data_IF_744980611680
#
_entry.id   IF_744980611680
#
_cell.length_a   1.000
_cell.length_b   1.000
_cell.length_c   1.000
_cell.angle_alpha   90.00
_cell.angle_beta   90.00
_cell.angle_gamma   90.00
#
_symmetry.space_group_name_H-M   'P 1'
#
loop_
_entity.id
_entity.type
_entity.pdbx_description
1 polymer ?
#
# COMPACT_ATOMS: atom_id res chain seq x y z
N UNK A 1 -2.59 20.46 -7.45
CA UNK A 1 -1.98 21.21 -8.63
C UNK A 1 -2.69 22.99 -8.48
N UNK A 2 -4.13 22.92 -8.21
CA UNK A 2 -4.64 24.48 -8.28
C UNK A 2 -3.62 25.03 -7.39
N UNK A 3 -3.97 25.02 -5.95
CA UNK A 3 -3.62 25.90 -4.62
C UNK A 3 -2.17 25.90 -4.80
N UNK A 4 -1.27 24.83 -5.77
CA UNK A 4 -0.07 25.43 -5.89
C UNK A 4 0.18 25.90 -6.97
N UNK A 5 -0.55 26.05 -8.07
CA UNK A 5 -0.54 26.95 -9.53
C UNK A 5 -1.24 29.05 -8.56
N UNK A 6 -1.78 28.48 -7.31
CA UNK A 6 -2.04 29.83 -6.73
C UNK A 6 -1.12 30.26 -6.15
N UNK A 7 -0.18 29.71 -5.44
CA UNK A 7 1.02 30.31 -4.25
C UNK A 7 2.03 30.46 -5.27
N UNK A 8 2.14 29.81 -6.37
CA UNK A 8 3.61 30.21 -7.14
C UNK A 8 3.75 31.06 -8.54
N UNK A 9 2.35 31.15 -8.85
CA UNK A 9 1.90 32.06 -9.92
C UNK A 9 2.18 30.81 -11.75
N UNK A 10 2.64 29.72 -11.34
CA UNK A 10 2.86 28.62 -12.45
C UNK A 10 1.51 28.08 -12.52
N UNK A 11 1.03 28.41 -13.92
CA UNK A 11 -0.30 27.29 -14.52
C UNK A 11 -0.66 26.28 -14.23
N UNK A 12 -2.07 25.49 -13.66
CA UNK A 12 -1.96 24.04 -13.49
C UNK A 12 -1.57 23.28 -14.42
N UNK A 13 -1.67 23.90 -15.50
CA UNK A 13 -0.69 22.77 -16.82
C UNK A 13 0.85 22.69 -16.77
N UNK A 14 1.46 23.75 -15.78
CA UNK A 14 2.85 23.68 -15.72
C UNK A 14 2.92 23.08 -14.48
N UNK A 15 2.20 23.13 -13.44
CA UNK A 15 2.36 22.42 -11.98
C UNK A 15 2.15 20.74 -12.25
N UNK A 16 0.92 20.52 -13.19
CA UNK A 16 1.15 18.65 -13.46
C UNK A 16 1.99 18.00 -13.95
N UNK A 17 2.94 18.43 -14.38
CA UNK A 17 4.54 17.62 -15.13
C UNK A 17 5.57 17.65 -14.00
N UNK A 18 5.42 18.56 -13.30
CA UNK A 18 6.32 18.84 -12.29
C UNK A 18 5.64 17.57 -11.02
N UNK A 19 4.39 17.79 -10.53
CA UNK A 19 3.91 16.63 -9.99
C UNK A 19 4.58 14.96 -10.17
N UNK A 20 4.43 15.05 -11.75
CA UNK A 20 4.17 13.80 -11.98
C UNK A 20 5.76 13.26 -11.91
N UNK A 21 6.92 14.09 -12.55
CA UNK A 21 8.20 13.60 -12.38
C UNK A 21 8.87 13.82 -10.80
N UNK A 22 7.74 14.28 -9.70
CA UNK A 22 7.88 14.12 -8.33
C UNK A 22 7.61 12.76 -7.80
N UNK A 23 6.29 12.35 -8.08
CA UNK A 23 5.56 10.93 -7.93
C UNK A 23 6.42 9.89 -8.23
N UNK A 24 6.89 10.49 -9.94
CA UNK A 24 8.31 8.84 -10.07
C UNK A 24 9.23 8.64 -9.14
N UNK A 25 9.92 10.04 -8.89
CA UNK A 25 11.00 9.88 -8.01
C UNK A 25 10.41 9.20 -6.16
N UNK A 26 9.22 9.63 -5.89
CA UNK A 26 8.90 8.65 -4.87
C UNK A 26 8.90 7.46 -4.81
N UNK A 27 7.77 7.09 -6.43
CA UNK A 27 7.58 5.24 -6.81
C UNK A 27 8.96 5.10 -6.61
N UNK A 28 9.99 5.07 -7.15
CA UNK A 28 11.50 4.91 -6.95
C UNK A 28 12.10 4.73 -6.01
N UNK A 29 11.83 5.67 -5.28
CA UNK A 29 12.34 5.42 -3.34
C UNK A 29 11.61 4.29 -2.40
N UNK A 30 10.06 4.27 -3.07
CA UNK A 30 9.63 3.11 -2.02
C UNK A 30 9.98 1.98 -2.88
N UNK A 31 10.25 1.33 -3.93
CA UNK A 31 10.71 -0.09 -4.22
C UNK A 31 11.90 -0.25 -4.12
N UNK A 32 13.48 0.87 -3.39
CA UNK A 32 14.27 1.09 -2.67
C UNK A 32 14.21 0.04 -1.04
N UNK A 33 13.11 -0.09 -1.19
CA UNK A 33 13.20 -0.72 0.53
C UNK A 33 13.64 -2.29 0.43
N UNK A 34 14.27 -2.18 1.64
CA UNK A 34 14.41 -3.44 2.13
C UNK A 34 13.95 -4.50 2.90
N UNK A 35 13.67 -5.72 2.93
CA UNK A 35 12.80 -6.90 3.19
C UNK A 35 13.26 -6.07 4.99
N UNK A 36 11.35 -6.54 5.52
CA UNK A 36 10.71 -6.12 6.27
C UNK A 36 10.57 -7.26 7.08
N UNK A 37 11.33 -6.89 8.19
CA UNK A 37 11.22 -8.09 9.74
C UNK A 37 10.92 -7.79 10.83
N UNK A 38 10.48 -8.71 11.58
CA UNK A 38 9.83 -8.70 12.74
C UNK A 38 8.27 -9.25 12.62
N UNK A 39 7.78 -8.30 13.64
CA UNK A 39 6.27 -8.77 13.36
C UNK A 39 5.66 -7.40 11.76
N UNK A 40 4.59 -8.64 11.01
CA UNK A 40 4.80 -8.10 10.01
C UNK A 40 2.80 -8.47 9.87
N UNK A 41 1.71 -7.26 9.50
CA UNK A 41 0.26 -7.71 9.11
C UNK A 41 0.49 -7.85 7.70
N UNK A 42 0.07 -9.02 6.67
CA UNK A 42 -0.52 -8.12 5.68
C UNK A 42 -2.36 -8.40 5.25
N UNK A 43 -2.36 -8.07 4.44
CA UNK A 43 -3.89 -7.63 3.83
C UNK A 43 -3.80 -7.37 2.16
N UNK A 44 -5.19 -7.96 1.63
CA UNK A 44 -5.19 -7.11 0.27
C UNK A 44 -6.82 -6.40 0.32
N UNK A 45 -6.45 -5.27 -0.86
CA UNK A 45 -7.43 -4.39 -0.94
C UNK A 45 -7.56 -3.81 -2.32
N UNK A 46 -9.07 -3.74 -2.71
CA UNK A 46 -9.49 -3.42 -3.85
C UNK A 46 -9.95 -1.96 -4.30
N UNK A 47 -9.54 -1.48 -5.13
CA UNK A 47 -9.47 -0.36 -5.90
C UNK A 47 -10.11 -0.44 -7.04
N UNK A 48 -10.87 0.71 -6.97
CA UNK A 48 -11.81 0.65 -8.55
C UNK A 48 -13.03 1.25 -8.21
N UNK A 49 -14.27 1.38 -9.30
CA UNK A 49 -15.87 1.79 -8.83
C UNK A 49 -16.49 0.54 -8.01
N UNK A 50 -17.34 1.85 -7.12
CA UNK A 50 -17.88 1.24 -6.49
C UNK A 50 -19.23 -0.75 -6.57
N UNK A 51 -19.59 0.22 -7.79
CA UNK A 51 -20.38 -1.01 -8.91
C UNK A 51 -19.76 -1.08 -10.39
N UNK A 52 -19.61 -1.96 -10.87
CA UNK A 52 -19.51 -2.55 -12.33
C UNK A 52 -21.12 -3.15 -12.82
N UNK A 53 -21.89 -2.48 -13.69
CA UNK A 53 -22.94 -3.10 -14.32
C UNK A 53 -24.07 -4.13 -13.52
N UNK A 54 -23.97 -4.01 -12.22
CA UNK A 54 -25.11 -4.49 -11.55
C UNK A 54 -24.14 -5.62 -10.35
N UNK A 55 -22.73 -5.46 -10.59
CA UNK A 55 -22.45 -6.67 -9.87
C UNK A 55 -21.69 -5.88 -8.78
N UNK A 56 -21.40 -6.42 -7.76
CA UNK A 56 -20.92 -5.73 -6.34
C UNK A 56 -19.92 -6.69 -5.28
N UNK A 57 -19.15 -6.37 -4.81
CA UNK A 57 -18.27 -7.18 -4.10
C UNK A 57 -16.85 -7.11 -4.50
N UNK A 58 -15.85 -8.04 -4.09
CA UNK A 58 -14.62 -8.39 -4.60
C UNK A 58 -14.97 -9.20 -6.03
N UNK A 59 -16.11 -9.65 -6.52
CA UNK A 59 -16.15 -10.06 -7.46
C UNK A 59 -16.31 -9.36 -8.81
N UNK A 60 -16.49 -8.19 -8.60
CA UNK A 60 -16.85 -6.84 -9.83
C UNK A 60 -15.73 -7.03 -10.42
N UNK A 61 -15.20 -7.58 -11.63
CA UNK A 61 -14.33 -6.88 -13.01
C UNK A 61 -13.98 -5.93 -12.75
N UNK A 62 -13.12 -5.69 -12.97
CA UNK A 62 -11.68 -4.54 -12.99
C UNK A 62 -11.24 -3.54 -11.85
N UNK A 63 -11.92 -4.03 -10.88
CA UNK A 63 -10.77 -3.38 -9.64
C UNK A 63 -9.19 -3.85 -9.64
N UNK A 64 -8.20 -3.28 -9.39
CA UNK A 64 -7.20 -3.31 -9.33
C UNK A 64 -7.17 -3.69 -8.13
N UNK A 65 -6.40 -4.85 -7.55
CA UNK A 65 -6.17 -5.60 -6.63
C UNK A 65 -4.58 -5.01 -6.33
N UNK A 66 -4.20 -4.31 -4.78
CA UNK A 66 -3.27 -4.39 -4.06
C UNK A 66 -2.83 -4.91 -3.02
N UNK A 67 -2.06 -5.70 -2.91
CA UNK A 67 -1.25 -6.53 -1.55
C UNK A 67 -0.65 -5.32 -1.01
N UNK A 68 -0.76 -5.47 0.41
CA UNK A 68 0.20 -4.70 1.55
C UNK A 68 0.84 -5.49 2.46
N UNK A 69 1.91 -4.84 2.46
CA UNK A 69 2.84 -5.58 3.96
C UNK A 69 3.24 -4.34 5.16
N UNK A 70 2.45 -4.37 5.70
CA UNK A 70 2.84 -3.47 6.93
C UNK A 70 3.64 -4.37 8.21
N UNK A 71 4.56 -3.63 8.13
CA UNK A 71 5.67 -3.85 9.41
C UNK A 71 5.28 -2.79 10.57
N UNK A 72 4.80 -3.97 11.86
CA UNK A 72 3.89 -3.16 12.69
C UNK A 72 4.45 -2.17 13.52
N UNK A 73 4.19 -0.88 13.87
CA UNK A 73 4.82 0.22 13.83
C UNK A 73 6.05 0.80 13.46
N UNK A 74 6.40 0.52 12.37
CA UNK A 74 6.61 0.75 11.17
C UNK A 74 6.17 1.44 9.87
N UNK A 75 6.58 0.80 9.08
CA UNK A 75 6.15 1.06 7.59
C UNK A 75 5.66 0.22 6.30
N UNK A 76 4.53 0.65 5.95
CA UNK A 76 4.62 -0.15 4.85
C UNK A 76 4.71 -0.35 3.30
N UNK A 77 4.69 -1.87 2.45
CA UNK A 77 4.73 -1.41 1.46
C UNK A 77 3.82 -2.26 0.57
N UNK A 78 3.56 -1.47 -0.68
CA UNK A 78 2.44 -1.86 -1.20
C UNK A 78 2.58 -2.44 -2.84
N UNK A 79 2.17 -3.67 -3.35
CA UNK A 79 2.15 -4.01 -4.74
C UNK A 79 0.96 -4.23 -5.65
N UNK A 80 0.87 -3.82 -6.68
CA UNK A 80 -0.26 -4.40 -7.92
C UNK A 80 -0.05 -5.56 -8.57
N UNK A 81 -1.19 -6.62 -7.31
CA UNK A 81 -0.83 -7.81 -8.12
C UNK A 81 -1.87 -8.20 -9.09
N UNK A 82 -2.25 -9.43 -9.97
CA UNK A 82 -2.67 -9.85 -10.77
C UNK A 82 -4.25 -10.00 -10.16
N UNK A 83 -3.95 -10.89 -9.51
CA UNK A 83 -5.11 -12.01 -8.47
C UNK A 83 -4.66 -11.88 -7.18
N UNK A 84 -5.59 -11.99 -6.36
CA UNK A 84 -5.67 -12.54 -4.63
C UNK A 84 -5.30 -13.78 -4.75
N UNK A 85 -4.73 -15.04 -6.19
CA UNK A 85 -4.00 -16.24 -5.43
C UNK A 85 -2.54 -16.68 -4.87
N UNK A 86 -2.79 -17.45 -4.42
CA UNK A 86 -1.81 -18.31 -3.35
C UNK A 86 -0.26 -17.61 -4.33
N UNK A 87 -0.02 -18.53 -5.52
CA UNK A 87 0.59 -17.95 -6.08
C UNK A 87 1.31 -16.49 -6.32
N UNK A 88 0.91 -15.41 -6.83
CA UNK A 88 0.86 -13.77 -6.95
C UNK A 88 1.43 -13.39 -5.23
N UNK A 89 0.33 -13.73 -4.65
CA UNK A 89 1.05 -13.41 -3.19
C UNK A 89 2.21 -13.71 -2.53
N UNK A 90 2.82 -14.63 -2.77
CA UNK A 90 4.27 -15.81 -1.96
C UNK A 90 5.11 -14.68 -2.86
N UNK A 91 4.75 -15.02 -4.01
CA UNK A 91 5.56 -13.68 -5.26
C UNK A 91 6.42 -13.00 -4.15
N UNK A 92 5.39 -11.94 -3.76
CA UNK A 92 5.56 -10.31 -3.18
C UNK A 92 5.93 -10.61 -1.89
N UNK A 93 6.01 -11.77 -0.96
CA UNK A 93 5.91 -12.26 0.61
C UNK A 93 7.60 -12.60 0.29
N UNK A 94 7.79 -13.37 -0.32
CA UNK A 94 9.30 -13.74 -0.52
C UNK A 94 10.37 -12.71 -0.82
N UNK A 95 9.72 -12.20 -1.85
CA UNK A 95 10.83 -10.25 -2.23
C UNK A 95 10.95 -9.62 -1.06
N UNK A 96 9.52 -9.40 0.04
CA UNK A 96 9.59 -8.27 0.91
C UNK A 96 9.73 -8.65 2.54
N UNK A 97 9.71 -10.09 2.57
CA UNK A 97 9.51 -10.30 4.25
C UNK A 97 10.72 -11.61 4.44
N UNK A 98 11.63 -11.04 5.49
CA UNK A 98 12.23 -12.08 6.18
C UNK A 98 11.97 -12.78 6.52
N UNK A 99 12.75 -14.24 6.33
CA UNK A 99 11.53 -15.74 6.56
C UNK A 99 11.85 -15.55 8.16
N UNK A 100 12.45 -15.14 8.96
CA UNK A 100 12.60 -14.93 10.62
C UNK A 100 11.34 -14.01 11.28
N UNK A 101 10.39 -13.95 10.00
CA UNK A 101 9.01 -12.54 10.71
C UNK A 101 8.28 -13.34 11.29
N UNK A 102 8.12 -12.93 12.27
CA UNK A 102 5.71 -13.18 12.50
C UNK A 102 5.04 -12.36 11.48
N UNK A 103 4.01 -13.29 11.29
CA UNK A 103 3.33 -12.79 10.01
C UNK A 103 1.80 -13.24 10.56
N UNK A 104 1.15 -11.87 10.76
CA UNK A 104 -0.19 -11.83 10.92
C UNK A 104 -1.08 -11.86 9.55
N UNK A 105 -2.11 -12.42 9.41
CA UNK A 105 -2.98 -12.19 7.95
C UNK A 105 -4.48 -12.70 8.98
N UNK A 106 -5.25 -11.87 7.86
CA UNK A 106 -6.85 -12.65 7.89
C UNK A 106 -7.00 -13.85 7.79
N UNK A 107 -8.35 -14.67 7.78
CA UNK A 107 -8.50 -15.65 7.59
C UNK A 107 -8.60 -16.72 6.04
N UNK A 108 -7.71 -16.05 5.08
CA UNK A 108 -8.03 -16.17 3.98
C UNK A 108 -7.36 -17.64 3.60
N UNK A 109 -7.47 -18.31 2.87
CA UNK A 109 -7.32 -19.67 2.05
C UNK A 109 -5.67 -18.97 1.45
N UNK A 110 -5.43 -18.09 0.45
CA UNK A 110 -4.53 -17.70 -0.46
C UNK A 110 -3.08 -17.46 0.62
N UNK A 111 -3.44 -17.39 2.05
CA UNK A 111 -2.24 -17.56 3.01
C UNK A 111 -1.65 -18.82 3.52
N UNK A 112 -2.76 -19.97 3.06
CA UNK A 112 -2.28 -21.39 3.37
C UNK A 112 -0.84 -21.90 2.82
N UNK A 113 0.26 -22.62 3.83
CA UNK A 113 1.40 -23.34 3.56
C UNK A 113 2.69 -22.04 3.78
N UNK A 114 2.03 -21.04 4.24
CA UNK A 114 2.89 -20.07 4.62
C UNK A 114 4.10 -20.81 5.92
N UNK A 115 3.54 -21.76 6.15
CA UNK A 115 4.66 -22.09 7.59
C UNK A 115 5.65 -22.99 6.40
N UNK A 116 5.01 -23.82 5.17
CA UNK A 116 5.82 -25.24 4.71
C UNK A 116 6.80 -24.36 3.47
N UNK A 117 6.64 -22.25 3.66
CA UNK A 117 7.64 -22.04 3.36
C UNK A 117 8.89 -21.58 3.83
N UNK A 118 8.75 -22.08 4.84
CA UNK A 118 9.93 -21.50 6.15
C UNK A 118 9.38 -20.58 7.05
N UNK A 119 8.55 -19.73 7.02
CA UNK A 119 7.66 -18.92 7.66
C UNK A 119 7.42 -19.51 9.05
N UNK A 120 7.70 -19.82 10.24
CA UNK A 120 7.70 -20.67 11.32
C UNK A 120 6.36 -19.56 11.90
N UNK A 121 6.64 -18.34 11.93
CA UNK A 121 5.45 -17.59 12.90
C UNK A 121 4.54 -17.32 11.77
N UNK A 122 3.54 -17.85 11.65
CA UNK A 122 1.92 -17.47 11.42
C UNK A 122 0.70 -17.37 11.79
N UNK A 123 0.18 -16.36 11.99
CA UNK A 123 -1.19 -15.93 12.91
C UNK A 123 -2.03 -15.72 11.87
N UNK A 124 -3.34 -16.70 12.04
CA UNK A 124 -4.53 -16.33 11.36
C UNK A 124 -5.19 -15.34 12.28
N UNK A 125 -5.63 -14.18 12.13
CA UNK A 125 -6.71 -12.64 12.51
C UNK A 125 -8.17 -13.78 11.95
N UNK A 126 -9.03 -14.24 12.40
CA UNK A 126 -11.13 -14.45 12.18
C UNK A 126 -11.01 -13.17 12.69
N UNK A 127 -12.06 -12.71 11.88
CA UNK A 127 -13.18 -11.72 12.41
C UNK A 127 -14.61 -12.14 12.93
N UNK A 128 -14.77 -13.36 12.32
CA UNK A 128 -16.33 -13.46 12.61
C UNK A 128 -16.72 -14.34 14.03
N UNK A 129 -16.07 -14.13 14.73
CA UNK A 129 -16.40 -14.56 16.01
C UNK A 129 -16.29 -13.97 17.42
N UNK A 130 -16.62 -12.09 17.23
CA UNK A 130 -15.98 -11.61 18.53
C UNK A 130 -14.94 -11.16 18.91
N UNK A 131 -14.00 -11.98 18.19
CA UNK A 131 -12.49 -12.11 18.84
C UNK A 131 -11.78 -11.17 18.13
N UNK A 132 -11.83 -9.42 18.90
CA UNK A 132 -10.88 -8.25 18.49
C UNK A 132 -10.06 -8.34 18.46
N UNK A 133 -8.83 -9.24 19.05
CA UNK A 133 -7.66 -9.96 18.81
C UNK A 133 -7.00 -10.73 20.26
N UNK A 134 -6.95 -11.73 19.94
CA UNK A 134 -6.20 -12.83 20.85
C UNK A 134 -4.69 -12.29 21.23
N UNK A 135 -4.88 -11.26 22.26
CA UNK A 135 -3.46 -10.75 22.40
C UNK A 135 -3.11 -9.77 21.90
N UNK A 136 -1.50 -9.80 21.17
CA UNK A 136 -1.19 -9.26 20.02
C UNK A 136 -1.19 -9.67 18.74
N UNK A 137 -1.98 -10.71 18.45
CA UNK A 137 -2.11 -10.77 17.36
C UNK A 137 -3.85 -9.67 16.68
N UNK A 138 -3.44 -9.15 15.99
CA UNK A 138 -4.22 -8.71 14.88
C UNK A 138 -3.55 -8.02 13.45
N UNK A 139 -4.43 -7.51 12.55
CA UNK A 139 -4.31 -6.62 11.77
C UNK A 139 -4.25 -5.41 11.31
N UNK A 140 -4.96 -4.69 12.57
CA UNK A 140 -5.71 -3.41 12.56
C UNK A 140 -4.80 -2.15 12.08
N UNK A 141 -3.71 -2.77 11.72
CA UNK A 141 -2.37 -1.68 11.64
C UNK A 141 -2.52 -1.47 9.88
N UNK A 142 -2.98 -2.45 9.44
CA UNK A 142 -2.66 -2.57 7.48
C UNK A 142 -4.05 -2.06 7.62
N UNK A 143 -5.20 -2.70 8.09
CA UNK A 143 -6.75 -2.33 7.91
C UNK A 143 -6.59 -0.72 7.81
N UNK A 144 -6.11 0.20 8.84
CA UNK A 144 -6.29 1.38 8.97
C UNK A 144 -5.40 2.37 8.20
N UNK A 145 -4.23 1.77 7.24
CA UNK A 145 -3.54 2.11 5.95
C UNK A 145 -4.56 1.83 4.95
N UNK A 146 -5.24 0.91 4.81
CA UNK A 146 -6.00 0.85 3.96
C UNK A 146 -7.56 2.11 3.84
N UNK A 147 -7.81 2.20 5.08
CA UNK A 147 -8.66 3.02 5.35
C UNK A 147 -8.32 4.77 4.54
N UNK A 148 -6.99 5.31 5.48
CA UNK A 148 -5.94 6.19 4.84
C UNK A 148 -6.07 6.21 3.32
N UNK A 149 -5.77 5.06 2.28
CA UNK A 149 -5.51 5.10 1.63
C UNK A 149 -6.95 5.60 0.64
N UNK A 150 -7.62 4.76 1.04
CA UNK A 150 -9.44 4.70 0.26
C UNK A 150 -9.75 6.14 0.43
N UNK A 151 -9.46 6.94 1.55
CA UNK A 151 -9.89 8.12 2.09
C UNK A 151 -9.48 9.40 1.23
N UNK A 152 -7.66 8.92 1.08
CA UNK A 152 -7.02 10.07 0.16
C UNK A 152 -7.25 9.89 -1.46
N UNK A 153 -7.55 8.55 -1.61
CA UNK A 153 -7.57 8.34 -3.45
C UNK A 153 -9.10 8.98 -3.71
N UNK A 154 -9.90 8.99 -3.12
CA UNK A 154 -11.38 9.06 -3.11
C UNK A 154 -11.69 10.38 -3.77
N UNK A 155 -10.52 11.49 -3.27
CA UNK A 155 -10.44 12.83 -3.42
C UNK A 155 -10.31 13.56 -5.14
N UNK A 156 -9.80 12.39 -5.51
CA UNK A 156 -8.89 12.49 -7.40
C UNK A 156 -10.58 12.30 -8.26
N UNK A 157 -11.93 11.95 -7.59
CA UNK A 157 -13.08 11.17 -7.86
C UNK A 157 -12.82 10.02 -9.43
N UNK A 158 -11.67 9.71 -9.21
CA UNK A 158 -11.67 8.87 -9.97
C UNK A 158 -9.34 8.54 -10.93
N UNK A 159 -8.97 7.64 -10.81
CA UNK A 159 -7.66 7.93 -11.42
C UNK A 159 -7.59 6.49 -12.34
N UNK A 160 -7.14 6.94 -13.66
CA UNK A 160 -6.65 6.02 -14.68
C UNK A 160 -5.97 5.46 -13.96
N UNK A 161 -5.94 4.16 -14.75
CA UNK A 161 -5.18 2.77 -14.56
C UNK A 161 -3.52 2.93 -13.81
N UNK A 162 -3.34 3.80 -15.73
CA UNK A 162 -1.57 4.59 -15.57
C UNK A 162 -0.83 4.99 -14.48
N UNK A 163 -2.04 5.85 -13.84
CA UNK A 163 -1.17 6.73 -13.07
C UNK A 163 -1.76 6.52 -11.40
N UNK A 164 -2.75 5.40 -11.59
CA UNK A 164 -2.69 4.32 -10.01
C UNK A 164 -1.56 4.52 -9.17
N UNK A 165 -0.42 3.48 -10.00
CA UNK A 165 0.63 2.99 -9.25
C UNK A 165 1.29 4.01 -8.57
N UNK A 166 1.72 5.37 -9.21
CA UNK A 166 2.10 6.77 -8.84
C UNK A 166 1.24 7.14 -7.67
N UNK A 167 0.12 7.45 -7.77
CA UNK A 167 -1.04 7.74 -6.62
C UNK A 167 -1.08 6.73 -5.43
N UNK A 168 -0.57 5.33 -5.86
CA UNK A 168 -0.45 4.29 -4.67
C UNK A 168 0.56 4.38 -3.65
N UNK A 169 2.16 4.64 -4.58
CA UNK A 169 3.46 4.84 -4.31
C UNK A 169 3.19 5.69 -3.22
N UNK A 170 3.05 7.37 -4.13
CA UNK A 170 2.79 8.71 -3.06
C UNK A 170 1.97 8.28 -1.67
N UNK A 171 0.60 7.47 -1.84
CA UNK A 171 -0.01 7.25 -0.31
C UNK A 171 0.96 6.44 0.60
N UNK A 172 1.73 5.34 -0.16
CA UNK A 172 3.00 4.53 0.93
C UNK A 172 3.98 5.95 1.46
N UNK A 173 4.28 6.54 0.79
CA UNK A 173 5.48 6.88 0.92
C UNK A 173 4.95 8.56 1.89
N UNK A 174 3.78 8.88 2.09
CA UNK A 174 3.14 10.19 2.95
C UNK A 174 2.49 9.14 4.40
N UNK A 175 2.58 7.55 4.11
CA UNK A 175 2.16 6.75 5.52
C UNK A 175 3.56 6.59 6.25
N UNK A 176 4.52 6.22 5.67
CA UNK A 176 5.45 5.78 5.88
C UNK A 176 6.29 7.00 6.61
N UNK A 177 6.08 8.21 6.09
CA UNK A 177 6.53 9.74 6.61
C UNK A 177 5.69 10.65 7.35
N UNK A 178 4.53 9.77 7.70
CA UNK A 178 3.51 10.81 8.56
C UNK A 178 4.24 11.46 10.36
N UNK A 179 4.90 10.55 10.36
CA UNK A 179 5.52 11.56 11.48
C UNK A 179 6.93 12.57 11.53
N UNK A 180 6.93 12.37 9.84
CA UNK A 180 8.11 13.48 9.69
C UNK A 180 7.97 14.35 8.56
N UNK A 181 8.81 15.42 8.76
CA UNK A 181 8.23 17.05 7.87
C UNK A 181 8.68 16.13 6.45
N UNK A 182 7.39 16.50 5.57
CA UNK A 182 7.75 15.90 4.02
C UNK A 182 8.39 16.50 3.17
N UNK A 183 8.30 17.62 4.16
CA UNK A 183 8.85 19.23 2.66
C UNK A 183 10.59 18.79 2.69
N UNK A 184 11.00 18.50 4.05
CA UNK A 184 12.44 18.45 4.58
C UNK A 184 12.86 17.27 3.60
N UNK A 185 11.95 15.87 3.37
CA UNK A 185 12.45 14.69 2.90
C UNK A 185 12.06 15.14 1.26
N UNK A 186 11.51 15.12 0.78
CA UNK A 186 11.46 15.84 -0.55
C UNK A 186 12.38 16.72 -0.89
N UNK A 187 12.59 17.77 -0.46
CA UNK A 187 13.61 18.77 -0.66
C UNK A 187 15.33 18.05 -0.56
N UNK A 188 15.20 17.00 0.41
CA UNK A 188 17.02 16.13 0.37
C UNK A 188 16.51 14.75 -0.97
N UNK A 189 15.44 14.64 -1.16
CA UNK A 189 15.62 13.52 -2.23
C UNK A 189 15.82 14.74 -3.95
N UNK A 190 14.79 15.34 -4.03
CA UNK A 190 15.40 16.17 -5.32
C UNK A 190 16.93 17.23 -5.19
N UNK A 191 17.34 17.52 -3.67
CA UNK A 191 18.96 17.75 -4.27
C UNK A 191 19.68 16.42 -4.56
N UNK A 192 19.56 15.65 -3.89
CA UNK A 192 20.24 14.41 -4.87
C UNK A 192 20.11 13.64 -5.97
N UNK A 193 18.38 13.64 -6.41
CA UNK A 193 18.09 12.89 -7.32
C UNK A 193 16.74 14.59 -8.22
N UNK A 194 17.54 15.15 -8.68
CA UNK A 194 17.11 16.32 -9.44
C UNK A 194 15.98 15.69 -10.87
N UNK A 195 14.80 17.35 -10.93
CA UNK A 195 13.49 16.37 -11.69
C UNK A 195 13.87 16.42 -13.03
#
# INVERSE_FOLDING_TARGET
>A
ASDTAKMTGISVRGINPIFLKIRHRIAALCEQSSPLSGVVELDESYFGARRIRGKRGRGASGKTIVFGILKRNGVVYTEIVPDASKASLIKVIRGHISADSEINTDGWKAYDGLVDMGYEKHYRVHHGSNEFARGKQHINGIESFWSYTKGRLAKFHGISKEMFYLHLKETEFRFNHRHEDLGKILMKMLRNNPI
#
